data_IF_547089229756
#
_entry.id   IF_547089229756
#
_cell.length_a   1.000
_cell.length_b   1.000
_cell.length_c   1.000
_cell.angle_alpha   90.00
_cell.angle_beta   90.00
_cell.angle_gamma   90.00
#
_symmetry.space_group_name_H-M   'P 1'
#
loop_
_entity.id
_entity.type
_entity.pdbx_description
1 polymer ?
#
# COMPACT_ATOMS: atom_id res chain seq x y z
N UNK A 1 -27.83 16.93 -36.01
CA UNK A 1 -26.46 16.19 -36.46
C UNK A 1 -26.32 14.69 -35.72
N UNK A 2 -25.51 13.79 -36.63
CA UNK A 2 -25.77 12.63 -36.30
C UNK A 2 -24.51 12.52 -36.10
N UNK A 3 -25.03 12.27 -34.59
CA UNK A 3 -23.50 11.61 -33.85
C UNK A 3 -23.34 10.17 -34.06
N UNK A 4 -22.24 9.86 -34.53
CA UNK A 4 -21.99 8.70 -35.00
C UNK A 4 -21.48 8.27 -33.63
N UNK A 5 -22.13 7.11 -32.89
CA UNK A 5 -21.55 6.45 -31.93
C UNK A 5 -20.82 5.41 -32.46
N UNK A 6 -19.52 5.61 -32.96
CA UNK A 6 -18.77 4.41 -32.88
C UNK A 6 -18.68 3.24 -31.87
N UNK A 7 -18.77 2.40 -32.54
CA UNK A 7 -19.04 1.42 -31.23
C UNK A 7 -17.52 0.96 -30.94
N UNK A 8 -17.35 1.14 -29.49
CA UNK A 8 -16.37 0.85 -28.86
C UNK A 8 -16.49 -1.13 -28.70
N UNK A 9 -15.77 -1.52 -29.55
CA UNK A 9 -15.43 -2.57 -29.77
C UNK A 9 -14.57 -2.80 -28.35
N UNK A 10 -15.50 -3.89 -27.64
CA UNK A 10 -14.79 -4.07 -26.07
C UNK A 10 -14.25 -5.38 -26.83
N UNK A 11 -12.35 -5.21 -26.52
CA UNK A 11 -11.68 -6.18 -26.94
C UNK A 11 -11.26 -6.74 -25.03
N UNK A 12 -11.75 -7.55 -25.56
CA UNK A 12 -11.47 -8.18 -24.07
C UNK A 12 -10.22 -8.30 -23.43
N UNK A 13 -9.19 -7.68 -23.70
CA UNK A 13 -7.99 -7.07 -23.45
C UNK A 13 -7.97 -5.72 -22.62
N UNK A 14 -9.39 -5.26 -23.13
CA UNK A 14 -9.76 -3.99 -22.09
C UNK A 14 -10.29 -4.16 -20.49
N UNK A 15 -11.00 -5.10 -20.84
CA UNK A 15 -11.56 -5.43 -19.48
C UNK A 15 -11.05 -5.81 -18.78
N UNK A 16 -9.94 -6.60 -18.95
CA UNK A 16 -8.90 -7.24 -18.19
C UNK A 16 -8.29 -5.98 -17.82
N UNK A 17 -7.52 -4.73 -18.42
CA UNK A 17 -6.80 -4.09 -17.48
C UNK A 17 -7.29 -2.94 -16.59
N UNK A 18 -8.93 -3.27 -17.04
CA UNK A 18 -9.54 -2.17 -15.64
C UNK A 18 -9.79 -3.13 -14.25
N UNK A 19 -10.04 -4.42 -14.39
CA UNK A 19 -9.77 -5.73 -13.10
C UNK A 19 -8.21 -5.28 -12.69
N UNK A 20 -7.08 -5.64 -13.26
CA UNK A 20 -6.32 -5.53 -12.98
C UNK A 20 -5.79 -4.25 -11.97
N UNK A 21 -6.04 -3.15 -12.35
CA UNK A 21 -5.91 -1.75 -11.65
C UNK A 21 -6.72 -1.56 -10.43
N UNK A 22 -8.17 -2.42 -10.04
CA UNK A 22 -8.44 -2.42 -8.95
C UNK A 22 -8.11 -3.07 -8.01
N UNK A 23 -7.85 -4.65 -8.43
CA UNK A 23 -6.71 -5.24 -7.31
C UNK A 23 -5.71 -5.31 -6.62
N UNK A 24 -4.62 -4.09 -7.32
CA UNK A 24 -3.53 -3.89 -7.17
C UNK A 24 -3.69 -2.37 -6.09
N UNK A 25 -5.04 -1.60 -6.15
CA UNK A 25 -5.71 -0.47 -6.11
C UNK A 25 -5.90 -0.61 -4.21
N UNK A 26 -6.84 -2.02 -4.35
CA UNK A 26 -7.47 -3.30 -2.68
C UNK A 26 -6.05 -3.25 -2.25
N UNK A 27 -4.86 -3.93 -2.63
CA UNK A 27 -4.06 -4.47 -1.72
C UNK A 27 -2.99 -3.30 -1.22
N UNK A 28 -3.20 -2.25 -2.33
CA UNK A 28 -2.23 -0.98 -1.46
C UNK A 28 -3.52 -0.07 -0.41
N UNK A 29 -4.69 -0.55 -0.63
CA UNK A 29 -5.60 0.01 0.74
C UNK A 29 -5.70 -0.61 1.56
N UNK A 30 -5.57 -1.89 1.62
CA UNK A 30 -5.58 -2.45 2.78
C UNK A 30 -4.22 -2.48 3.34
N UNK A 31 -2.84 -2.68 2.77
CA UNK A 31 -1.63 -2.57 3.54
C UNK A 31 -1.92 -0.89 4.20
N UNK A 32 -2.49 -0.06 3.67
CA UNK A 32 -2.46 1.46 4.79
C UNK A 32 -2.93 1.16 5.61
N UNK A 33 -4.23 0.77 5.47
CA UNK A 33 -5.20 0.28 6.47
C UNK A 33 -4.31 -0.65 7.89
N UNK A 34 -4.10 -1.58 7.14
CA UNK A 34 -3.07 -2.38 8.66
C UNK A 34 -2.05 -1.45 9.14
N UNK A 35 -0.93 -1.03 8.57
CA UNK A 35 0.07 0.09 8.71
C UNK A 35 -0.57 1.01 9.69
N UNK A 36 -1.55 1.79 9.81
CA UNK A 36 -2.76 2.74 10.42
C UNK A 36 -2.95 2.08 11.54
N UNK A 37 -3.59 0.95 11.63
CA UNK A 37 -4.37 0.36 13.28
C UNK A 37 -2.99 0.42 13.95
N UNK A 38 -1.72 0.03 13.66
CA UNK A 38 -0.25 -0.45 13.97
C UNK A 38 -0.19 0.84 14.98
N UNK A 39 0.09 1.59 13.80
CA UNK A 39 0.60 2.96 14.70
C UNK A 39 -0.77 3.46 15.16
N UNK A 40 -1.66 3.40 15.76
CA UNK A 40 -2.54 3.76 16.60
C UNK A 40 -2.86 2.74 18.17
N UNK A 41 -2.24 1.45 17.72
CA UNK A 41 -2.04 0.80 19.08
C UNK A 41 -0.30 0.91 19.77
N UNK A 42 0.51 1.38 18.69
CA UNK A 42 1.80 2.04 18.87
C UNK A 42 2.16 3.67 18.82
N UNK A 43 1.51 4.18 19.50
CA UNK A 43 1.46 5.57 19.10
C UNK A 43 3.16 6.60 19.72
N UNK A 44 3.88 5.04 20.47
CA UNK A 44 5.20 6.07 20.79
C UNK A 44 6.40 5.52 19.92
N UNK A 45 5.48 4.60 18.62
CA UNK A 45 6.75 3.85 17.83
C UNK A 45 7.07 5.24 16.85
N UNK A 46 8.60 5.34 16.94
CA UNK A 46 9.27 5.98 15.87
C UNK A 46 9.62 5.32 14.72
N UNK A 47 9.97 4.03 14.55
CA UNK A 47 10.53 3.19 13.59
C UNK A 47 9.81 1.74 13.85
N UNK A 48 9.51 1.69 13.03
CA UNK A 48 9.10 -0.38 12.69
C UNK A 48 9.61 -0.91 11.61
N UNK A 49 9.30 -2.51 11.16
CA UNK A 49 9.42 -3.09 10.32
C UNK A 49 8.27 -4.13 9.98
N UNK A 50 7.83 -4.24 9.02
CA UNK A 50 7.33 -5.61 8.30
C UNK A 50 8.15 -6.54 7.57
N UNK A 51 9.46 -6.68 8.56
CA UNK A 51 10.76 -7.85 8.11
C UNK A 51 11.42 -7.19 6.51
N UNK A 52 10.32 -6.57 5.93
CA UNK A 52 11.05 -6.54 4.26
C UNK A 52 11.31 -4.83 4.25
N UNK A 53 10.54 -4.54 4.87
CA UNK A 53 10.93 -2.73 4.83
C UNK A 53 11.37 -2.09 5.87
N UNK A 54 12.10 -1.01 6.22
CA UNK A 54 12.52 -0.45 7.36
C UNK A 54 11.10 0.90 7.02
N UNK A 55 10.51 1.50 8.33
CA UNK A 55 9.21 2.71 8.03
C UNK A 55 9.93 3.57 9.02
N UNK A 56 9.79 5.39 8.89
CA UNK A 56 10.02 5.70 10.40
C UNK A 56 8.74 6.39 10.12
N UNK A 57 8.61 7.04 11.24
CA UNK A 57 7.31 7.68 11.66
C UNK A 57 7.88 9.71 11.31
N UNK A 58 7.50 10.22 10.81
CA UNK A 58 7.97 11.68 10.01
C UNK A 58 6.88 12.67 10.05
N UNK A 59 6.54 13.53 10.74
CA UNK A 59 5.22 14.33 10.83
C UNK A 59 4.09 13.41 11.07
N UNK A 60 4.04 12.28 11.93
CA UNK A 60 2.75 11.56 11.94
C UNK A 60 2.45 10.69 10.64
N UNK A 61 3.48 10.69 9.98
CA UNK A 61 3.58 10.31 8.46
C UNK A 61 4.48 8.90 8.48
N UNK A 62 4.07 7.65 7.67
CA UNK A 62 5.20 6.71 8.15
C UNK A 62 6.03 6.41 6.56
N UNK A 63 7.08 7.07 6.24
CA UNK A 63 8.10 6.75 5.01
C UNK A 63 9.10 5.59 5.79
N UNK A 64 8.71 5.21 4.32
CA UNK A 64 9.47 3.39 4.30
C UNK A 64 10.54 3.41 3.15
N UNK A 65 11.39 1.98 3.49
CA UNK A 65 12.35 2.32 2.27
C UNK A 65 11.42 1.18 1.14
N UNK A 66 12.26 0.88 0.08
CA UNK A 66 11.61 -0.33 -0.54
C UNK A 66 11.93 -1.56 -0.05
N UNK A 67 10.99 -2.46 -0.45
CA UNK A 67 11.37 -3.82 0.30
C UNK A 67 12.53 -4.22 -0.49
N UNK A 68 12.81 -5.34 0.15
CA UNK A 68 14.53 -6.15 -0.30
C UNK A 68 13.33 -7.24 -1.07
N UNK A 69 14.08 -7.49 -1.97
CA UNK A 69 14.35 -8.35 -3.16
C UNK A 69 14.15 -10.16 -2.21
N UNK A 70 12.70 -10.46 -2.81
CA UNK A 70 12.35 -12.15 -1.99
C UNK A 70 11.88 -11.95 -0.61
N UNK A 71 11.52 -11.06 -0.43
CA UNK A 71 10.98 -10.88 1.27
C UNK A 71 9.34 -11.18 1.13
N UNK A 72 9.14 -11.60 2.70
CA UNK A 72 7.94 -12.39 2.69
C UNK A 72 7.82 -10.95 3.86
N UNK A 73 6.31 -10.42 4.36
CA UNK A 73 6.22 -9.55 4.74
C UNK A 73 5.45 -10.47 6.10
N UNK A 74 6.38 -10.04 7.33
CA UNK A 74 5.36 -10.46 8.39
C UNK A 74 4.54 -9.38 9.49
N UNK A 75 4.22 -9.34 10.03
CA UNK A 75 3.28 -8.32 11.24
C UNK A 75 4.43 -7.05 11.41
N UNK A 76 3.84 -6.13 11.49
CA UNK A 76 4.59 -4.93 12.17
C UNK A 76 5.06 -4.72 13.10
N UNK A 77 6.15 -4.92 13.59
CA UNK A 77 7.20 -4.72 14.86
C UNK A 77 7.31 -3.69 15.01
N UNK A 78 7.60 -2.72 16.10
CA UNK A 78 8.09 -1.51 16.78
C UNK A 78 9.77 -2.23 16.88
N UNK A 79 10.65 -1.36 16.21
CA UNK A 79 11.73 -1.38 16.20
C UNK A 79 12.62 -0.29 16.82
N UNK A 80 12.27 1.29 17.03
CA UNK A 80 12.58 1.65 17.60
C UNK A 80 11.30 3.30 18.40
N UNK A 81 11.53 3.31 19.58
CA UNK A 81 10.54 4.22 20.16
C UNK A 81 10.85 5.65 20.20
N UNK A 82 10.01 6.51 20.35
CA UNK A 82 10.34 8.30 20.26
C UNK A 82 10.87 8.30 21.60
N UNK A 83 11.35 7.61 22.91
CA UNK A 83 11.74 7.86 24.08
C UNK A 83 12.84 7.22 24.18
N UNK A 84 13.20 6.30 23.23
CA UNK A 84 15.17 5.65 22.81
C UNK A 84 15.85 6.25 23.07
#
# INVERSE_FOLDING_TARGET
MRTSIAAVAFTPAFLAFFLAQSAAAENAGQTMRSMREFLIKEPDCAEFTDQCSICKVKDGLPVCSTPSTACIKAAYTCTRRTQQ
#
